data_IF_868810220692
#
_entry.id   IF_868810220692
#
_cell.length_a   1.000
_cell.length_b   1.000
_cell.length_c   1.000
_cell.angle_alpha   90.00
_cell.angle_beta   90.00
_cell.angle_gamma   90.00
#
_symmetry.space_group_name_H-M   'P 1'
#
loop_
_entity.id
_entity.type
_entity.pdbx_description
1 polymer ?
#
# COMPACT_ATOMS: atom_id res chain seq x y z
N UNK A 1 -12.35 -4.82 4.99
CA UNK A 1 -12.32 -5.55 6.95
C UNK A 1 -13.26 -5.37 7.38
N UNK A 2 -13.54 -6.26 8.72
CA UNK A 2 -14.69 -5.79 9.72
C UNK A 2 -13.26 -5.29 10.82
N UNK A 3 -14.07 -4.27 11.47
CA UNK A 3 -13.35 -3.59 12.52
C UNK A 3 -14.23 -3.90 14.21
N UNK A 4 -13.88 -3.55 15.54
CA UNK A 4 -14.50 -3.61 16.35
C UNK A 4 -16.29 -2.72 16.90
N UNK A 5 -16.25 -1.58 16.10
CA UNK A 5 -16.89 -1.00 15.94
C UNK A 5 -18.30 -1.05 14.99
N UNK A 6 -18.27 -2.64 14.78
CA UNK A 6 -19.28 -2.44 13.65
C UNK A 6 -19.10 -1.76 11.98
N UNK A 7 -17.90 -1.50 12.04
CA UNK A 7 -17.43 -0.80 10.78
C UNK A 7 -16.96 -1.98 9.66
N UNK A 8 -17.31 -1.54 8.38
CA UNK A 8 -16.59 -2.56 6.98
C UNK A 8 -15.94 -1.50 6.33
N UNK A 9 -14.26 -1.37 6.39
CA UNK A 9 -13.76 -0.85 5.45
C UNK A 9 -14.17 -1.52 3.97
N UNK A 10 -14.24 -0.98 3.05
CA UNK A 10 -13.51 -1.60 1.50
C UNK A 10 -12.71 -0.55 1.02
N UNK A 11 -11.53 -1.53 0.12
CA UNK A 11 -10.97 -0.38 -0.69
C UNK A 11 -10.24 -1.52 -1.88
N UNK A 12 -9.61 -0.92 -2.84
CA UNK A 12 -9.05 -1.50 -3.89
C UNK A 12 -8.33 -2.61 -3.55
N UNK A 13 -8.40 -4.14 -4.19
CA UNK A 13 -8.21 -4.90 -4.54
C UNK A 13 -6.23 -4.77 -5.26
N UNK A 14 -5.75 -5.46 -5.30
CA UNK A 14 -4.89 -6.07 -6.35
C UNK A 14 -5.12 -5.66 -7.89
N UNK A 15 -3.93 -5.32 -8.12
CA UNK A 15 -2.68 -4.33 -8.38
C UNK A 15 -2.16 -3.24 -7.24
N UNK A 16 -3.94 -2.91 -6.47
CA UNK A 16 -3.72 -1.78 -6.16
C UNK A 16 -3.43 -2.31 -4.14
N UNK A 17 -2.68 -1.47 -4.01
CA UNK A 17 -2.23 -1.90 -2.31
C UNK A 17 -3.36 -1.46 -1.14
N UNK A 18 -4.68 -1.61 -1.62
CA UNK A 18 -5.74 -0.83 -0.34
C UNK A 18 -6.05 -2.25 0.71
N UNK A 19 -5.16 -3.21 0.57
CA UNK A 19 -5.14 -4.17 1.23
C UNK A 19 -4.16 -3.75 2.94
N UNK A 20 -3.66 -2.80 2.55
CA UNK A 20 -2.30 -2.86 3.62
C UNK A 20 -3.08 -1.59 4.40
N UNK A 21 -4.39 -0.74 3.72
CA UNK A 21 -4.75 0.07 5.02
C UNK A 21 -5.90 -0.81 5.40
N UNK A 22 -6.73 -2.02 4.92
CA UNK A 22 -7.44 -2.81 5.60
C UNK A 22 -6.55 -3.65 6.78
N UNK A 23 -5.36 -4.13 6.16
CA UNK A 23 -4.18 -4.23 7.27
C UNK A 23 -3.65 -3.69 8.48
N UNK A 24 -3.60 -1.96 8.14
CA UNK A 24 -3.31 -1.67 9.27
C UNK A 24 -4.32 -0.64 10.65
N UNK A 25 -5.80 -0.40 9.88
CA UNK A 25 -7.10 -0.60 10.07
C UNK A 25 -7.34 -1.88 11.51
N UNK A 26 -7.10 -2.63 11.16
CA UNK A 26 -7.07 -4.49 11.95
C UNK A 26 -5.93 -4.14 12.57
N UNK A 27 -4.78 -3.85 12.66
CA UNK A 27 -3.45 -3.76 13.89
C UNK A 27 -3.66 -2.75 14.33
N UNK A 28 -4.53 -1.21 14.01
CA UNK A 28 -4.64 -0.53 14.91
C UNK A 28 -6.27 -0.24 15.86
N UNK A 29 -7.21 -1.35 15.06
CA UNK A 29 -8.38 -1.45 15.84
C UNK A 29 -8.39 -1.83 17.63
N UNK A 30 -8.59 -1.11 18.71
CA UNK A 30 -9.01 -0.96 20.11
C UNK A 30 -7.36 -0.85 20.42
N UNK A 31 -6.48 -1.14 19.50
CA UNK A 31 -4.97 -0.97 19.64
C UNK A 31 -4.32 0.52 20.18
N UNK A 32 -5.22 1.83 19.72
CA UNK A 32 -5.21 2.92 20.05
C UNK A 32 -5.31 3.45 21.47
N UNK A 33 -6.13 2.32 22.22
CA UNK A 33 -6.57 2.74 23.77
C UNK A 33 -5.62 2.76 24.55
N UNK A 34 -4.62 1.76 24.15
CA UNK A 34 -3.11 1.78 25.00
C UNK A 34 -2.54 2.76 24.91
N UNK A 35 -2.64 3.72 24.50
CA UNK A 35 -1.72 5.06 24.33
C UNK A 35 -2.00 6.12 25.74
N UNK A 36 -1.36 6.41 26.23
CA UNK A 36 -1.58 7.45 27.68
C UNK A 36 -0.71 8.85 27.35
N UNK A 37 -0.52 8.74 25.78
CA UNK A 37 -0.36 10.61 25.72
C UNK A 37 -0.56 10.48 23.68
N UNK A 38 -0.48 11.58 23.21
CA UNK A 38 -0.49 11.55 21.78
C UNK A 38 1.05 11.04 21.19
N UNK A 39 2.01 11.29 21.90
CA UNK A 39 3.16 10.97 21.43
C UNK A 39 3.16 9.75 21.32
N UNK A 40 2.66 8.58 22.60
CA UNK A 40 2.29 7.37 22.27
C UNK A 40 1.46 6.48 21.25
N UNK A 41 0.18 7.36 20.94
CA UNK A 41 -0.76 7.34 20.08
C UNK A 41 0.08 7.26 18.74
N UNK A 42 0.80 8.11 18.05
CA UNK A 42 1.30 8.36 16.96
C UNK A 42 2.23 7.58 16.31
N UNK A 43 3.38 6.97 17.82
CA UNK A 43 4.04 5.97 17.66
C UNK A 43 3.86 4.84 17.17
N UNK A 44 2.61 4.30 17.69
CA UNK A 44 1.46 3.17 17.59
C UNK A 44 0.95 2.97 16.05
N UNK A 45 0.71 4.25 15.60
CA UNK A 45 0.37 4.38 13.96
C UNK A 45 1.53 4.62 13.26
N UNK A 46 2.60 5.15 13.39
CA UNK A 46 4.28 5.06 12.78
C UNK A 46 4.46 3.17 12.65
N UNK A 47 4.59 3.31 13.83
CA UNK A 47 5.34 1.70 13.98
C UNK A 47 4.07 0.38 12.79
N UNK A 48 2.59 0.89 12.91
CA UNK A 48 1.83 -0.07 12.51
C UNK A 48 1.82 -0.01 11.01
N UNK A 49 2.13 1.43 10.15
CA UNK A 49 2.05 1.84 9.11
C UNK A 49 3.59 1.44 8.17
N UNK A 50 4.87 1.30 9.04
CA UNK A 50 6.02 0.71 8.89
C UNK A 50 5.78 -0.88 8.82
N UNK A 51 5.23 -1.56 9.56
CA UNK A 51 5.10 -2.88 9.56
C UNK A 51 4.12 -3.18 7.94
N UNK A 52 3.25 -1.93 7.84
CA UNK A 52 2.35 -2.30 6.54
C UNK A 52 3.39 -2.14 5.26
N UNK A 53 3.60 -1.32 5.26
CA UNK A 53 4.69 -0.97 4.29
C UNK A 53 5.89 -1.94 3.81
N UNK A 54 6.71 -2.43 4.74
CA UNK A 54 7.09 -3.26 4.79
C UNK A 54 6.65 -4.43 4.28
N UNK A 55 5.21 -4.90 4.25
CA UNK A 55 5.20 -5.99 3.44
C UNK A 55 4.32 -5.50 1.66
N UNK A 56 4.08 -4.38 1.39
CA UNK A 56 3.84 -3.50 0.31
C UNK A 56 5.15 -4.22 -0.89
N UNK A 57 6.54 -4.99 -0.60
CA UNK A 57 7.13 -5.17 -1.73
C UNK A 57 6.77 -6.43 -2.18
N UNK A 58 5.81 -7.52 -1.03
CA UNK A 58 5.22 -8.62 -1.90
C UNK A 58 3.41 -8.76 -2.96
N UNK A 59 3.96 -7.11 -2.92
CA UNK A 59 2.13 -7.40 -4.16
C UNK A 59 2.67 -6.71 -5.16
N UNK A 60 1.99 -7.58 -5.96
CA UNK A 60 1.90 -7.27 -7.27
C UNK A 60 0.77 -7.43 -8.07
N UNK A 61 0.50 -7.57 -9.49
CA UNK A 61 -0.14 -8.06 -10.48
C UNK A 61 -0.68 -9.46 -10.59
N UNK A 62 -1.90 -10.03 -9.78
CA UNK A 62 -2.51 -10.86 -9.43
C UNK A 62 -2.52 -12.02 -10.52
N UNK A 63 -2.73 -11.77 -11.63
CA UNK A 63 -2.48 -12.42 -13.06
C UNK A 63 -1.46 -12.78 -13.00
N UNK A 64 -0.19 -12.31 -12.64
CA UNK A 64 1.09 -12.51 -13.12
C UNK A 64 1.76 -13.36 -11.84
N UNK A 65 1.38 -13.29 -10.79
CA UNK A 65 2.40 -13.80 -9.30
C UNK A 65 1.32 -15.39 -9.04
N UNK A 66 2.28 -16.52 -9.13
CA UNK A 66 1.34 -17.58 -8.59
C UNK A 66 0.38 -17.42 -7.39
N UNK A 67 -0.26 -18.00 -8.03
CA UNK A 67 -1.88 -18.26 -6.47
C UNK A 67 -1.53 -18.45 -5.53
N UNK A 68 -0.57 -19.64 -5.04
CA UNK A 68 -0.35 -20.02 -4.10
C UNK A 68 0.58 -18.97 -3.56
N UNK A 69 1.51 -18.19 -3.73
CA UNK A 69 2.38 -17.45 -3.14
C UNK A 69 1.72 -15.87 -3.11
N UNK A 70 0.30 -15.63 -3.81
CA UNK A 70 -0.30 -14.00 -3.85
C UNK A 70 -1.03 -14.49 -2.41
N UNK A 71 -2.06 -15.30 -2.88
CA UNK A 71 -2.64 -16.27 -1.54
C UNK A 71 -1.89 -16.20 -0.11
N UNK A 72 -1.00 -16.52 0.28
CA UNK A 72 0.07 -16.57 1.19
C UNK A 72 -0.08 -14.87 1.64
N UNK A 73 0.41 -13.93 0.32
CA UNK A 73 0.75 -12.37 1.24
C UNK A 73 -0.58 -12.04 1.19
N UNK A 74 -1.58 -12.37 0.71
CA UNK A 74 -3.06 -11.82 1.45
C UNK A 74 -3.63 -12.64 2.63
N UNK A 75 -3.12 -14.09 2.84
CA UNK A 75 -3.49 -14.40 4.47
C UNK A 75 -2.68 -13.63 5.31
N UNK A 76 -1.30 -13.37 5.21
CA UNK A 76 -0.79 -12.52 5.82
C UNK A 76 -1.29 -11.34 6.52
N UNK A 77 -1.93 -10.66 5.28
CA UNK A 77 -2.75 -9.05 5.71
C UNK A 77 -4.05 -9.07 6.41
N UNK A 78 -4.76 -10.55 6.40
CA UNK A 78 -5.76 -10.56 6.34
C UNK A 78 -6.37 -11.73 7.52
N UNK A 79 -5.36 -12.42 7.88
CA UNK A 79 -5.60 -13.36 9.11
C UNK A 79 -5.43 -13.00 10.56
N UNK A 80 -6.12 -12.89 11.62
CA UNK A 80 -6.18 -12.50 12.78
C UNK A 80 -4.62 -12.61 13.67
N UNK A 81 -4.38 -14.02 13.40
CA UNK A 81 -3.03 -14.40 14.09
C UNK A 81 -1.46 -13.62 13.50
N UNK A 82 -1.83 -13.11 12.13
CA UNK A 82 -0.68 -12.48 11.28
C UNK A 82 -1.04 -10.82 12.28
N UNK A 83 -1.93 -10.02 12.40
CA UNK A 83 -1.94 -9.16 12.67
C UNK A 83 -1.67 -9.12 14.14
N UNK A 84 -2.59 -10.24 15.12
CA UNK A 84 -1.85 -9.79 16.39
C UNK A 84 -0.17 -10.30 16.99
N UNK A 85 0.44 -10.95 15.58
CA UNK A 85 1.71 -11.14 15.48
C UNK A 85 2.21 -9.85 15.68
N UNK A 86 1.87 -8.86 14.79
CA UNK A 86 2.48 -7.26 14.64
C UNK A 86 2.26 -6.78 15.07
N UNK A 87 1.11 -6.50 16.28
CA UNK A 87 0.88 -5.98 17.59
C UNK A 87 1.84 -6.23 18.86
N UNK A 88 2.29 -7.44 18.67
CA UNK A 88 3.43 -8.26 19.51
C UNK A 88 4.75 -7.16 19.25
N UNK A 89 5.12 -7.29 18.06
CA UNK A 89 6.33 -6.52 17.64
C UNK A 89 6.33 -5.12 17.87
N UNK A 90 5.34 -4.31 17.86
CA UNK A 90 4.78 -2.79 17.73
C UNK A 90 5.08 -2.40 19.44
N UNK A 91 6.43 -1.64 19.64
CA UNK A 91 6.54 -1.52 20.78
C UNK A 91 6.05 0.13 20.95
N UNK A 92 5.50 0.86 22.18
CA UNK A 92 5.21 2.10 22.12
C UNK A 92 5.99 3.21 22.64
N UNK A 93 7.64 2.50 23.21
CA UNK A 93 8.70 3.53 23.65
C UNK A 93 9.91 3.01 22.63
N UNK A 94 9.92 2.44 21.56
CA UNK A 94 10.65 1.90 20.32
C UNK A 94 10.42 2.36 18.74
N UNK A 95 11.37 2.93 18.37
CA UNK A 95 11.45 2.67 16.35
C UNK A 95 12.71 2.08 15.89
N UNK A 96 12.69 1.90 14.67
CA UNK A 96 14.10 1.51 13.86
C UNK A 96 13.55 2.45 12.64
N UNK A 97 14.50 2.58 11.92
CA UNK A 97 14.85 2.64 10.10
C UNK A 97 15.28 1.88 9.51
N UNK A 98 15.71 0.70 10.08
CA UNK A 98 15.48 -0.77 9.56
C UNK A 98 14.89 -1.26 8.96
N UNK A 99 14.98 -0.99 7.47
CA UNK A 99 14.02 -1.28 6.57
C UNK A 99 13.35 -2.90 6.83
N UNK A 100 14.31 -3.66 6.94
CA UNK A 100 14.59 -5.13 7.18
C UNK A 100 13.91 -5.47 8.22
N UNK A 101 13.54 -5.39 9.48
CA UNK A 101 12.88 -5.21 10.55
C UNK A 101 11.13 -5.33 10.45
N UNK A 102 11.28 -4.73 9.30
CA UNK A 102 9.38 -4.45 8.71
C UNK A 102 9.24 -5.78 7.59
N UNK A 103 10.22 -6.07 7.20
CA UNK A 103 10.02 -7.05 5.83
C UNK A 103 10.08 -5.79 4.84
N UNK A 104 10.52 -5.10 4.20
CA UNK A 104 10.53 -4.08 3.26
C UNK A 104 11.89 -4.50 2.54
N UNK A 105 11.56 -4.46 1.14
CA UNK A 105 12.65 -4.09 0.23
C UNK A 105 12.88 -3.34 -0.73
N UNK A 106 11.72 -2.05 -0.63
CA UNK A 106 11.76 -1.00 -1.83
C UNK A 106 11.12 0.06 -1.50
N UNK A 107 11.73 1.14 -1.37
CA UNK A 107 10.59 2.40 -1.47
C UNK A 107 10.80 3.41 -2.38
N UNK A 108 10.03 3.80 -2.88
CA UNK A 108 9.62 4.61 -3.87
C UNK A 108 8.82 5.61 -3.41
N UNK A 109 9.61 7.05 -4.13
CA UNK A 109 9.10 8.10 -3.62
C UNK A 109 7.76 8.27 -4.72
N UNK A 110 6.57 9.09 -3.79
CA UNK A 110 5.38 8.74 -4.37
C UNK A 110 5.02 10.54 -4.93
N UNK A 111 4.39 10.83 -6.22
CA UNK A 111 3.86 12.08 -6.98
C UNK A 111 2.57 12.24 -7.13
N UNK A 112 1.58 13.11 -6.64
CA UNK A 112 0.52 13.68 -7.18
C UNK A 112 -0.95 12.86 -7.74
N UNK A 113 -1.78 13.06 -7.08
CA UNK A 113 -3.31 12.14 -7.47
C UNK A 113 -4.29 13.02 -7.27
N UNK A 114 -5.29 12.61 -7.81
CA UNK A 114 -6.69 13.61 -7.58
C UNK A 114 -8.01 12.68 -6.92
N UNK A 115 -8.20 12.80 -5.86
CA UNK A 115 -9.11 12.03 -5.44
C UNK A 115 -10.76 12.55 -5.32
N UNK A 116 -11.73 12.07 -5.76
CA UNK A 116 -13.07 12.83 -5.75
C UNK A 116 -14.11 11.61 -5.36
N UNK A 117 -14.81 12.38 -4.01
CA UNK A 117 -16.28 11.82 -3.50
C UNK A 117 -17.06 12.33 -4.02
N UNK A 118 -18.17 11.81 -4.29
CA UNK A 118 -19.87 12.01 -4.52
C UNK A 118 -20.52 11.27 -4.15
N UNK A 119 -21.66 12.08 -3.45
CA UNK A 119 -23.05 11.37 -2.63
C UNK A 119 -23.89 12.20 -3.29
N UNK A 120 -24.87 11.54 -4.18
CA UNK A 120 -26.16 11.62 -4.35
C UNK A 120 -27.44 12.10 -3.08
N UNK A 121 -28.62 12.94 -3.98
CA UNK A 121 -29.72 12.49 -2.72
C UNK A 121 -30.59 11.02 -3.19
N UNK A 122 -30.28 10.34 -3.90
CA UNK A 122 -30.79 9.04 -3.70
C UNK A 122 -29.80 7.97 -2.72
N UNK A 123 -28.64 8.34 -1.77
CA UNK A 123 -28.03 7.70 -1.23
C UNK A 123 -26.84 7.27 -1.63
N UNK A 124 -26.49 7.44 -3.58
CA UNK A 124 -25.08 6.27 -3.97
C UNK A 124 -24.22 7.24 -3.49
N UNK A 125 -23.12 6.40 -3.42
CA UNK A 125 -21.67 6.95 -3.14
C UNK A 125 -20.82 6.38 -4.35
N UNK A 126 -20.19 7.42 -4.81
CA UNK A 126 -18.82 6.99 -5.39
C UNK A 126 -17.42 7.78 -4.63
N UNK A 127 -16.66 7.25 -4.94
CA UNK A 127 -15.68 7.45 -4.41
C UNK A 127 -14.10 6.56 -5.42
N UNK A 128 -13.25 7.64 -6.43
CA UNK A 128 -12.50 7.49 -7.13
C UNK A 128 -11.17 8.13 -7.17
N UNK A 129 -10.61 7.96 -7.42
CA UNK A 129 -8.85 7.75 -7.19
C UNK A 129 -8.74 7.86 -8.78
N UNK A 130 -7.90 8.86 -9.66
CA UNK A 130 -7.74 8.91 -10.72
C UNK A 130 -6.07 9.64 -10.94
N UNK A 131 -5.18 9.13 -11.45
CA UNK A 131 -3.57 9.65 -11.56
C UNK A 131 -3.27 9.32 -13.08
N UNK A 132 -2.03 10.18 -13.53
CA UNK A 132 -1.25 10.01 -14.23
C UNK A 132 0.27 9.67 -14.07
N UNK A 133 0.00 8.87 -12.81
CA UNK A 133 1.50 9.23 -11.83
C UNK A 133 1.97 10.59 -11.41
N UNK A 134 3.23 10.44 -12.04
CA UNK A 134 3.49 12.02 -12.20
C UNK A 134 2.81 12.94 -12.15
N UNK A 135 3.52 14.43 -11.85
CA UNK A 135 2.99 15.99 -12.52
C UNK A 135 2.67 15.83 -13.74
N UNK A 136 1.74 15.92 -14.89
CA UNK A 136 1.76 16.16 -16.09
C UNK A 136 2.62 14.70 -16.57
N UNK A 137 2.48 13.45 -15.79
CA UNK A 137 2.59 11.90 -16.44
C UNK A 137 4.11 11.86 -17.07
N UNK A 138 3.92 10.95 -18.46
CA UNK A 138 5.46 11.39 -19.03
C UNK A 138 5.58 12.84 -19.78
N UNK A 139 4.65 13.60 -19.56
CA UNK A 139 5.51 14.63 -19.79
C UNK A 139 5.40 14.96 -21.39
N UNK A 140 4.75 14.11 -22.18
CA UNK A 140 4.32 14.15 -23.30
C UNK A 140 2.97 14.48 -23.56
N UNK A 141 2.64 15.20 -25.05
CA UNK A 141 1.07 15.37 -25.01
C UNK A 141 1.19 15.35 -27.03
N UNK A 142 0.09 14.18 -27.01
CA UNK A 142 -0.38 13.75 -28.00
C UNK A 142 -1.11 15.04 -28.92
N UNK A 143 0.24 15.55 -29.98
CA UNK A 143 -0.24 16.54 -30.89
C UNK A 143 -1.44 17.03 -31.99
N UNK A 144 -2.15 15.88 -31.76
CA UNK A 144 -3.55 15.72 -32.13
C UNK A 144 -4.88 15.65 -31.55
N UNK A 145 -4.71 15.16 -30.23
CA UNK A 145 -5.63 15.43 -28.55
C UNK A 145 -5.53 15.85 -27.78
N UNK A 146 -4.54 16.60 -28.11
CA UNK A 146 -4.11 17.02 -26.69
C UNK A 146 -4.06 16.52 -25.37
N UNK A 147 -3.82 14.95 -25.33
CA UNK A 147 -4.07 14.08 -24.33
C UNK A 147 -2.03 14.08 -23.42
N UNK A 148 -2.17 14.50 -22.44
CA UNK A 148 -1.33 13.92 -21.89
C UNK A 148 -0.70 12.55 -21.48
N UNK A 149 -0.09 11.85 -22.18
CA UNK A 149 0.11 10.29 -21.55
C UNK A 149 0.97 9.74 -20.19
N UNK A 150 0.40 9.22 -19.36
CA UNK A 150 0.88 8.45 -17.68
C UNK A 150 2.29 8.50 -18.42
N UNK A 151 2.94 7.93 -16.93
CA UNK A 151 4.24 7.22 -17.04
C UNK A 151 3.87 5.85 -15.91
N UNK A 152 2.97 5.76 -15.86
CA UNK A 152 2.47 4.25 -14.48
C UNK A 152 3.35 3.54 -15.24
N UNK A 153 3.85 3.61 -15.94
CA UNK A 153 5.24 1.87 -16.23
C UNK A 153 6.45 2.12 -15.01
N UNK A 154 6.37 3.08 -14.82
CA UNK A 154 7.69 3.67 -13.63
C UNK A 154 7.60 3.43 -12.37
N UNK A 155 6.30 2.69 -12.01
CA UNK A 155 6.03 1.86 -10.60
C UNK A 155 5.99 0.93 -11.07
N UNK A 156 6.92 -0.28 -12.17
CA UNK A 156 7.24 -1.26 -11.82
C UNK A 156 8.86 -1.29 -11.25
N UNK A 157 9.24 -2.43 -10.83
CA UNK A 157 10.90 -2.61 -10.08
C UNK A 157 11.37 -3.01 -11.22
N UNK A 158 12.49 -2.38 -11.40
CA UNK A 158 13.55 -2.96 -12.34
C UNK A 158 14.37 -3.92 -11.91
N UNK A 159 14.31 -5.32 -12.87
CA UNK A 159 15.69 -6.55 -12.16
C UNK A 159 16.91 -5.79 -12.26
N UNK A 160 17.32 -6.33 -11.32
CA UNK A 160 19.09 -5.87 -10.64
C UNK A 160 19.30 -4.42 -10.51
N UNK A 161 18.27 -3.74 -10.15
CA UNK A 161 18.41 -2.11 -9.72
C UNK A 161 18.50 -1.86 -8.28
N UNK A 162 19.46 -2.04 -7.70
CA UNK A 162 19.01 -2.07 -6.09
C UNK A 162 19.10 -0.41 -6.04
N UNK A 163 18.51 0.05 -5.15
CA UNK A 163 18.06 1.62 -4.93
C UNK A 163 19.16 2.58 -4.25
N UNK A 164 19.23 3.67 -3.91
CA UNK A 164 20.38 4.66 -3.78
C UNK A 164 20.41 3.89 -1.66
N UNK A 165 19.34 3.12 -1.07
CA UNK A 165 19.66 2.86 0.07
C UNK A 165 19.71 1.50 0.41
N UNK A 166 20.41 1.30 -0.84
CA UNK A 166 20.95 -0.31 -0.96
C UNK A 166 19.97 -1.79 -0.68
N UNK A 167 18.33 -1.16 -1.45
CA UNK A 167 17.42 -1.82 -0.95
C UNK A 167 16.80 -2.69 -2.17
N UNK A 168 17.07 -3.75 -2.30
CA UNK A 168 16.63 -4.90 -4.02
C UNK A 168 15.16 -4.70 -4.43
N UNK A 169 15.34 -4.97 -5.42
CA UNK A 169 13.68 -4.90 -6.65
C UNK A 169 12.22 -5.48 -6.31
N UNK A 170 11.23 -5.33 -5.92
CA UNK A 170 10.32 -6.34 -5.60
C UNK A 170 10.21 -7.11 -6.35
N UNK A 171 10.77 -8.51 -6.62
CA UNK A 171 9.79 -9.02 -7.83
C UNK A 171 8.91 -9.17 -8.24
N UNK A 172 7.82 -9.64 -7.20
CA UNK A 172 6.46 -9.59 -7.60
C UNK A 172 6.22 -8.34 -8.33
N UNK A 173 6.23 -7.36 -8.45
CA UNK A 173 6.20 -6.03 -8.89
C UNK A 173 7.54 -6.01 -10.16
N UNK A 174 7.93 -7.10 -11.06
CA UNK A 174 9.15 -6.65 -12.02
C UNK A 174 7.98 -6.64 -13.14
N UNK A 175 8.95 -5.67 -14.43
CA UNK A 175 7.87 -5.32 -15.69
C UNK A 175 7.50 -6.56 -16.49
N UNK A 176 6.23 -7.02 -16.97
CA UNK A 176 6.29 -8.00 -17.97
C UNK A 176 5.28 -7.23 -19.22
N UNK A 177 5.41 -7.78 -20.07
CA UNK A 177 3.92 -7.62 -21.25
C UNK A 177 2.30 -7.84 -20.91
N UNK A 178 1.51 -6.80 -20.88
CA UNK A 178 0.09 -6.44 -20.35
C UNK A 178 0.06 -6.86 -18.90
N UNK A 179 0.92 -7.03 -18.03
CA UNK A 179 1.30 -6.71 -16.45
C UNK A 179 0.99 -5.54 -16.03
N UNK A 180 0.02 -5.15 -15.45
CA UNK A 180 -0.24 -4.21 -14.36
C UNK A 180 0.68 -3.38 -13.32
N UNK A 181 1.00 -2.40 -13.20
CA UNK A 181 2.19 -2.08 -12.06
C UNK A 181 1.51 -1.97 -11.01
N UNK A 182 2.10 -2.24 -9.76
CA UNK A 182 1.23 -2.38 -8.21
C UNK A 182 1.74 -0.85 -8.17
N UNK A 183 0.41 -0.24 -7.70
CA UNK A 183 -0.72 1.12 -7.09
C UNK A 183 -0.38 1.32 -5.79
#
# INVERSE_FOLDING_TARGET
ASLSDDLTLFSAALPGSGILVAFMMRVLDGFLQFASSDIQRSQLIVETFKHAYGRRTNLGDPDYIDATLIGEVVRNLTEEAAILAVRKKIKSNWTTNDVSYYGGHYLKDDHGTNHVVVVDAEGNAISVTSTVNLLFGSKFVSRSTGIILNNQMDDFSTPGTVNYFGVSPSEANFIAPGKRPLS
#
